data_IF_708472270697
#
_entry.id   IF_708472270697
#
_cell.length_a   1.000
_cell.length_b   1.000
_cell.length_c   1.000
_cell.angle_alpha   90.00
_cell.angle_beta   90.00
_cell.angle_gamma   90.00
#
_symmetry.space_group_name_H-M   'P 1'
#
loop_
_entity.id
_entity.type
_entity.pdbx_description
1 polymer ?
#
# COMPACT_ATOMS: atom_id res chain seq x y z
N UNK A 1 -18.08 -7.76 -25.82
CA UNK A 1 -17.11 -6.36 -25.75
C UNK A 1 -16.42 -6.42 -24.60
N UNK A 2 -15.16 -5.95 -24.53
CA UNK A 2 -14.38 -6.57 -23.69
C UNK A 2 -14.62 -5.46 -22.72
N UNK A 3 -14.98 -6.02 -21.33
CA UNK A 3 -15.14 -5.14 -20.04
C UNK A 3 -14.06 -5.22 -19.92
N UNK A 4 -14.01 -3.57 -20.29
CA UNK A 4 -12.60 -2.76 -19.36
C UNK A 4 -13.00 -3.08 -17.99
N UNK A 5 -11.52 -3.29 -17.53
CA UNK A 5 -11.15 -3.79 -16.29
C UNK A 5 -11.76 -2.48 -15.32
N UNK A 6 -13.15 -2.87 -14.17
CA UNK A 6 -13.05 -1.80 -13.30
C UNK A 6 -13.05 -2.33 -11.63
N UNK A 7 -12.44 -1.28 -10.91
CA UNK A 7 -11.46 -1.96 -9.98
C UNK A 7 -12.67 -1.76 -8.77
N UNK A 8 -13.60 -0.51 -8.97
CA UNK A 8 -14.91 -0.48 -8.13
C UNK A 8 -15.49 -1.45 -8.49
N UNK A 9 -15.67 -2.08 -9.54
CA UNK A 9 -17.45 -3.04 -9.86
C UNK A 9 -16.59 -4.57 -9.32
N UNK A 10 -15.39 -4.71 -9.22
CA UNK A 10 -14.76 -5.77 -8.94
C UNK A 10 -14.51 -5.48 -7.36
N UNK A 11 -14.21 -4.75 -6.39
CA UNK A 11 -14.70 -4.28 -5.16
C UNK A 11 -16.23 -5.15 -4.89
N UNK A 12 -17.30 -3.93 -5.38
CA UNK A 12 -18.76 -4.20 -5.11
C UNK A 12 -19.21 -5.64 -5.27
N UNK A 13 -18.34 -6.49 -6.67
CA UNK A 13 -18.81 -8.10 -6.58
C UNK A 13 -18.06 -8.79 -5.76
N UNK A 14 -17.14 -8.22 -5.20
CA UNK A 14 -16.53 -9.05 -3.86
C UNK A 14 -17.28 -8.99 -2.54
N UNK A 15 -17.98 -7.96 -2.15
CA UNK A 15 -19.40 -7.64 -0.88
C UNK A 15 -20.32 -8.09 -1.57
N UNK A 16 -21.07 -8.22 -2.58
CA UNK A 16 -22.16 -9.03 -2.74
C UNK A 16 -21.63 -10.56 -2.90
N UNK A 17 -20.27 -11.37 -3.23
CA UNK A 17 -20.66 -12.65 -3.30
C UNK A 17 -20.42 -12.96 -1.56
N UNK A 18 -19.63 -12.08 -0.80
CA UNK A 18 -19.82 -12.26 0.75
C UNK A 18 -21.00 -11.96 1.27
N UNK A 19 -21.91 -11.50 0.72
CA UNK A 19 -23.32 -11.02 1.48
C UNK A 19 -24.24 -12.55 1.02
N UNK A 20 -24.07 -13.00 0.16
CA UNK A 20 -24.36 -14.49 -0.11
C UNK A 20 -23.86 -15.49 0.39
N UNK A 21 -23.03 -15.81 0.89
CA UNK A 21 -22.39 -16.37 1.47
C UNK A 21 -22.70 -16.87 2.97
N UNK A 22 -22.92 -15.42 3.65
CA UNK A 22 -23.46 -15.23 4.90
C UNK A 22 -24.96 -15.26 5.00
N UNK A 23 -25.83 -15.27 3.39
CA UNK A 23 -27.13 -15.75 3.39
C UNK A 23 -27.78 -13.96 4.16
N UNK A 24 -27.34 -13.26 3.56
CA UNK A 24 -27.48 -11.51 3.82
C UNK A 24 -28.75 -10.67 2.64
N UNK A 25 -29.96 -10.26 3.26
CA UNK A 25 -30.63 -9.98 2.38
C UNK A 25 -29.89 -8.60 1.69
N UNK A 26 -30.36 -7.94 0.48
CA UNK A 26 -29.73 -6.85 -0.40
C UNK A 26 -30.08 -5.70 0.37
N UNK A 27 -30.90 -5.60 1.70
CA UNK A 27 -30.97 -4.30 1.86
C UNK A 27 -30.06 -4.33 3.78
N UNK A 28 -29.21 -5.59 3.68
CA UNK A 28 -28.79 -5.40 5.35
C UNK A 28 -27.64 -4.98 4.51
N UNK A 29 -26.47 -4.64 3.59
CA UNK A 29 -26.19 -4.64 2.75
C UNK A 29 -25.34 -3.52 2.16
N UNK A 30 -26.37 -3.11 1.31
CA UNK A 30 -27.25 -1.76 0.36
C UNK A 30 -26.13 -0.98 0.50
N UNK A 31 -25.81 -0.58 1.39
CA UNK A 31 -24.96 0.63 1.57
C UNK A 31 -23.96 0.92 1.62
N UNK A 32 -23.26 -0.53 1.43
CA UNK A 32 -21.59 -0.62 1.27
C UNK A 32 -21.23 -1.33 -0.51
N UNK A 33 -22.47 -1.45 -1.09
CA UNK A 33 -22.00 -1.03 -2.40
C UNK A 33 -22.02 0.27 -2.85
N UNK A 34 -22.12 1.27 -2.06
CA UNK A 34 -21.87 2.78 -2.81
C UNK A 34 -21.01 3.85 -1.78
N UNK A 35 -20.42 5.12 -1.80
CA UNK A 35 -19.27 5.07 -0.98
C UNK A 35 -20.46 6.21 -0.66
N UNK A 36 -20.30 6.90 0.50
CA UNK A 36 -20.84 8.00 1.53
C UNK A 36 -20.80 9.12 0.56
N UNK A 37 -19.76 10.14 0.23
CA UNK A 37 -19.33 10.95 -0.75
C UNK A 37 -18.03 10.83 -1.48
N UNK A 38 -18.11 11.66 -2.65
CA UNK A 38 -17.20 11.79 -3.44
C UNK A 38 -17.09 13.34 -3.67
N UNK A 39 -15.53 13.02 -3.96
CA UNK A 39 -15.49 14.84 -4.26
C UNK A 39 -14.09 14.48 -5.22
N UNK A 40 -14.76 15.54 -6.47
CA UNK A 40 -13.43 15.70 -7.62
C UNK A 40 -13.15 17.22 -7.55
N UNK A 41 -11.74 17.08 -7.40
CA UNK A 41 -11.13 19.07 -6.98
C UNK A 41 -10.50 19.16 -8.55
N UNK A 42 -10.81 20.45 -9.31
CA UNK A 42 -9.74 20.57 -10.06
C UNK A 42 -8.69 22.25 -8.89
N UNK A 43 -6.99 21.44 -9.29
CA UNK A 43 -6.06 22.23 -8.71
C UNK A 43 -5.19 22.90 -9.59
N UNK A 44 -5.61 24.25 -10.25
CA UNK A 44 -4.31 25.06 -10.41
C UNK A 44 -3.23 25.03 -10.08
N UNK A 45 -2.11 25.16 -10.55
CA UNK A 45 -0.88 25.06 -10.24
C UNK A 45 -0.39 26.06 -10.87
N UNK A 46 0.63 26.87 -10.75
CA UNK A 46 1.69 27.95 -11.47
C UNK A 46 3.04 27.07 -11.47
N UNK A 47 3.30 26.16 -12.66
CA UNK A 47 4.33 25.93 -12.97
C UNK A 47 6.04 26.65 -12.88
N UNK A 48 7.41 26.10 -12.88
CA UNK A 48 8.50 26.79 -13.08
C UNK A 48 8.60 27.64 -14.22
N UNK A 49 8.20 27.22 -15.48
CA UNK A 49 8.22 27.68 -16.32
C UNK A 49 7.17 29.06 -16.66
N UNK A 50 6.09 29.55 -15.40
CA UNK A 50 5.22 30.87 -15.71
C UNK A 50 4.16 30.48 -16.12
N UNK A 51 3.95 29.01 -16.50
CA UNK A 51 2.40 28.22 -16.98
C UNK A 51 1.56 27.72 -15.95
N UNK A 52 0.37 27.82 -15.93
CA UNK A 52 -0.84 27.07 -15.13
C UNK A 52 -1.18 26.14 -15.73
N UNK A 53 -0.90 24.45 -15.15
CA UNK A 53 -1.56 23.63 -15.18
C UNK A 53 -2.45 23.23 -14.67
N UNK A 54 -3.40 22.85 -14.89
CA UNK A 54 -4.56 22.15 -13.77
C UNK A 54 -4.40 20.45 -13.80
N UNK A 55 -5.06 19.89 -12.55
CA UNK A 55 -4.30 19.03 -11.99
C UNK A 55 -6.01 18.56 -11.64
N UNK A 56 -6.51 17.26 -11.69
CA UNK A 56 -8.08 16.32 -11.13
C UNK A 56 -6.40 15.51 -9.89
N UNK A 57 -7.87 16.18 -8.60
CA UNK A 57 -7.45 15.67 -7.52
C UNK A 57 -9.09 15.10 -7.08
N UNK A 58 -9.03 13.86 -6.16
CA UNK A 58 -10.15 12.83 -6.08
C UNK A 58 -10.00 12.88 -4.50
N UNK A 59 -11.05 12.72 -3.66
CA UNK A 59 -11.37 12.01 -2.18
C UNK A 59 -12.83 11.56 -2.03
N UNK A 60 -12.60 10.49 -1.86
CA UNK A 60 -13.65 9.02 -1.73
C UNK A 60 -13.89 9.09 0.20
N UNK A 61 -15.32 9.31 0.42
CA UNK A 61 -15.63 8.29 1.73
C UNK A 61 -16.50 7.25 1.86
N UNK A 62 -15.85 6.06 1.85
CA UNK A 62 -16.65 4.78 1.54
C UNK A 62 -17.95 5.01 2.79
N UNK A 63 -16.99 4.40 3.50
CA UNK A 63 -18.44 4.78 4.97
C UNK A 63 -17.51 5.34 5.94
N UNK A 64 -18.44 5.61 7.26
CA UNK A 64 -18.01 6.03 7.95
C UNK A 64 -18.31 5.27 9.56
N UNK A 65 -19.47 4.50 8.86
CA UNK A 65 -20.25 3.89 10.04
C UNK A 65 -19.42 3.50 11.50
N UNK A 66 -17.96 2.87 11.38
CA UNK A 66 -17.06 2.48 12.45
C UNK A 66 -16.62 3.76 13.51
N UNK A 67 -16.52 4.82 12.57
CA UNK A 67 -15.55 6.04 12.73
C UNK A 67 -15.27 6.70 11.83
N UNK A 68 -14.31 7.93 11.85
CA UNK A 68 -13.48 8.64 10.79
C UNK A 68 -13.15 7.68 9.68
N UNK A 69 -13.56 8.44 8.52
CA UNK A 69 -13.08 7.45 7.36
C UNK A 69 -11.21 7.67 6.98
N UNK A 70 -10.50 6.77 7.10
CA UNK A 70 -9.29 6.57 7.15
C UNK A 70 -8.93 6.33 5.68
N UNK A 71 -7.74 6.71 5.22
CA UNK A 71 -6.97 6.64 3.57
C UNK A 71 -5.84 7.21 3.53
N UNK A 72 -5.50 6.59 2.29
CA UNK A 72 -3.54 7.14 2.22
C UNK A 72 -4.07 8.22 0.73
N UNK A 73 -2.97 8.92 0.08
CA UNK A 73 -3.74 9.71 -0.95
C UNK A 73 -2.05 9.39 -1.76
N UNK A 74 -2.69 8.80 -3.35
CA UNK A 74 -2.08 8.38 -4.19
C UNK A 74 -1.77 9.49 -5.37
N UNK A 75 -0.26 9.67 -5.77
CA UNK A 75 0.17 10.13 -7.15
C UNK A 75 0.00 9.31 -7.84
N UNK A 76 -0.40 9.53 -8.81
CA UNK A 76 0.11 8.28 -10.24
C UNK A 76 -0.78 9.08 -11.45
N UNK A 77 -0.18 8.90 -12.70
CA UNK A 77 -0.84 9.63 -13.70
C UNK A 77 -2.26 8.65 -14.10
N UNK A 78 -2.43 7.61 -13.65
CA UNK A 78 -3.55 6.82 -14.34
C UNK A 78 -4.55 7.00 -12.77
N UNK A 79 -4.62 7.31 -11.90
CA UNK A 79 -5.43 7.93 -10.67
C UNK A 79 -6.49 8.32 -11.40
N UNK A 80 -7.73 7.60 -11.10
CA UNK A 80 -9.02 8.18 -11.59
C UNK A 80 -9.93 7.78 -10.41
N UNK A 81 -11.28 8.15 -10.70
CA UNK A 81 -12.49 8.00 -9.06
C UNK A 81 -12.43 6.28 -9.25
N UNK A 82 -12.44 5.80 -10.18
CA UNK A 82 -13.43 4.36 -9.78
C UNK A 82 -11.97 3.47 -9.20
N UNK A 83 -10.68 4.23 -9.15
CA UNK A 83 -9.78 3.18 -8.65
C UNK A 83 -9.76 3.48 -7.54
N UNK A 84 -10.06 5.54 -6.93
CA UNK A 84 -10.12 5.64 -5.61
C UNK A 84 -11.10 5.21 -4.98
N UNK A 85 -12.62 5.02 -5.66
CA UNK A 85 -13.66 4.69 -5.11
C UNK A 85 -13.31 2.81 -4.45
N UNK A 86 -12.89 1.88 -5.00
CA UNK A 86 -12.04 0.77 -4.71
C UNK A 86 -11.58 0.49 -3.74
N UNK A 87 -10.20 1.51 -3.61
CA UNK A 87 -9.45 1.86 -2.35
C UNK A 87 -9.83 2.59 -1.31
N UNK A 88 -11.16 2.80 -1.31
CA UNK A 88 -12.07 3.15 -0.37
C UNK A 88 -12.43 2.54 0.52
N UNK A 89 -13.65 1.66 -0.50
CA UNK A 89 -14.30 0.76 -0.17
C UNK A 89 -13.20 -0.61 0.59
N UNK A 90 -11.94 -0.96 0.43
CA UNK A 90 -11.07 -1.74 0.96
C UNK A 90 -10.61 -1.32 1.89
N UNK A 91 -10.25 0.14 2.20
CA UNK A 91 -9.93 0.81 3.51
C UNK A 91 -11.09 0.24 4.97
N UNK A 92 -12.16 0.60 4.07
CA UNK A 92 -13.12 0.20 4.98
C UNK A 92 -13.15 -1.42 5.79
N UNK A 93 -13.49 -1.99 4.46
CA UNK A 93 -13.16 -3.69 5.11
C UNK A 93 -12.15 -3.59 5.66
N UNK A 94 -10.24 -3.51 5.71
CA UNK A 94 -9.74 -3.63 6.10
C UNK A 94 -9.65 -3.13 7.83
N UNK A 95 -10.00 -1.89 8.04
CA UNK A 95 -10.18 -1.00 9.19
C UNK A 95 -11.53 -2.06 10.35
N UNK A 96 -12.44 -2.58 9.40
CA UNK A 96 -13.04 -3.71 9.95
C UNK A 96 -12.93 -4.66 10.60
N UNK A 97 -11.94 -5.65 9.47
CA UNK A 97 -11.13 -6.93 9.69
C UNK A 97 -10.06 -6.36 10.64
N UNK A 98 -9.67 -5.54 10.90
CA UNK A 98 -8.13 -4.98 12.06
C UNK A 98 -9.33 -4.68 12.75
N UNK A 99 -10.59 -4.61 13.70
CA UNK A 99 -10.92 -4.45 14.61
C UNK A 99 -10.80 -2.82 15.11
N UNK A 100 -10.23 -1.71 14.45
CA UNK A 100 -10.22 -0.67 14.48
C UNK A 100 -11.42 0.86 14.53
N UNK A 101 -11.42 1.62 15.53
CA UNK A 101 -12.72 2.23 14.86
C UNK A 101 -12.30 3.60 14.10
N UNK A 102 -12.22 3.00 12.63
CA UNK A 102 -11.86 3.79 11.45
C UNK A 102 -12.81 3.25 10.27
N UNK A 103 -13.14 4.48 9.59
CA UNK A 103 -13.70 3.97 7.90
C UNK A 103 -12.93 3.87 7.13
N UNK A 104 -13.42 3.90 5.66
CA UNK A 104 -12.82 3.49 4.61
C UNK A 104 -12.99 5.22 4.01
N UNK A 105 -11.67 5.65 3.26
CA UNK A 105 -11.02 7.08 2.75
C UNK A 105 -10.13 6.55 1.65
N UNK A 106 -10.18 7.47 0.77
CA UNK A 106 -8.92 7.27 -0.14
C UNK A 106 -8.82 8.86 -0.78
N UNK A 107 -7.78 9.35 -1.36
CA UNK A 107 -7.69 10.36 -1.96
C UNK A 107 -6.48 9.93 -3.11
N UNK A 108 -6.63 10.66 -4.21
CA UNK A 108 -5.60 10.93 -5.29
C UNK A 108 -5.65 11.74 -6.08
N UNK A 109 -4.88 12.41 -6.51
CA UNK A 109 -4.38 13.20 -7.68
C UNK A 109 -3.66 12.89 -8.79
N UNK A 110 -4.44 13.37 -10.17
CA UNK A 110 -3.70 12.24 -11.68
C UNK A 110 -2.38 13.53 -11.62
N UNK A 111 -1.42 12.81 -11.39
CA UNK A 111 -0.02 13.53 -11.80
C UNK A 111 0.93 12.37 -11.98
N UNK A 112 1.83 12.69 -12.69
CA UNK A 112 3.21 11.65 -12.26
C UNK A 112 4.10 13.05 -11.94
N UNK A 113 4.86 12.48 -10.71
CA UNK A 113 5.37 13.56 -9.68
C UNK A 113 6.90 13.74 -9.91
N UNK A 114 7.21 12.38 -10.65
CA UNK A 114 9.00 12.36 -11.29
C UNK A 114 8.81 13.80 -12.48
N UNK A 115 7.76 14.54 -12.84
CA UNK A 115 7.98 15.52 -13.44
C UNK A 115 7.79 16.44 -13.00
N UNK A 116 7.47 16.71 -12.06
CA UNK A 116 7.24 17.97 -10.95
C UNK A 116 8.47 18.69 -10.18
N UNK A 117 8.54 19.32 -10.23
CA UNK A 117 9.80 20.05 -9.40
C UNK A 117 9.52 19.74 -8.21
N UNK A 118 10.30 19.98 -6.78
CA UNK A 118 9.94 20.06 -5.42
C UNK A 118 8.51 21.03 -5.31
N UNK A 119 8.79 22.57 -5.51
CA UNK A 119 8.30 23.56 -5.56
C UNK A 119 6.90 23.07 -5.92
N UNK A 120 6.86 22.70 -7.18
CA UNK A 120 5.67 22.50 -8.08
C UNK A 120 4.83 21.60 -7.39
N UNK A 121 5.70 19.97 -6.44
CA UNK A 121 4.73 19.57 -6.19
C UNK A 121 4.28 19.64 -4.63
N UNK A 122 5.14 20.64 -3.97
CA UNK A 122 4.75 21.31 -2.77
C UNK A 122 3.12 21.82 -2.98
N UNK A 123 3.29 23.11 -4.39
CA UNK A 123 2.34 23.98 -4.16
C UNK A 123 0.52 23.18 -4.89
N UNK A 124 1.05 21.73 -5.13
CA UNK A 124 0.31 20.99 -6.02
C UNK A 124 -0.75 20.39 -4.42
N UNK A 125 0.46 20.02 -3.51
CA UNK A 125 0.06 19.57 -2.62
C UNK A 125 -0.96 19.92 -1.65
N UNK A 126 -0.46 21.60 -1.18
CA UNK A 126 -1.02 22.55 -0.87
C UNK A 126 -2.24 22.56 -1.02
N UNK A 127 -2.31 23.21 -2.25
CA UNK A 127 -3.78 23.64 -3.24
C UNK A 127 -4.81 22.65 -2.97
N UNK A 128 -4.42 20.92 -3.04
CA UNK A 128 -5.32 19.82 -2.69
C UNK A 128 -5.51 19.69 -1.22
N UNK A 129 -4.80 20.17 -0.58
CA UNK A 129 -5.56 20.13 1.06
C UNK A 129 -6.08 21.50 1.34
N UNK A 130 -5.92 22.49 0.99
CA UNK A 130 -7.05 23.53 0.73
C UNK A 130 -8.97 23.13 0.14
N UNK A 131 -8.77 22.21 -0.95
CA UNK A 131 -9.66 21.74 -1.66
C UNK A 131 -10.68 21.42 -0.98
N UNK A 132 -10.17 19.56 -0.41
CA UNK A 132 -10.33 19.23 0.68
C UNK A 132 -10.59 19.34 2.21
N UNK A 133 -10.48 20.57 2.82
CA UNK A 133 -10.28 20.78 4.16
C UNK A 133 -11.73 20.89 4.47
N UNK A 134 -13.05 20.89 3.77
CA UNK A 134 -14.43 21.21 4.24
C UNK A 134 -14.49 19.89 4.70
N UNK A 135 -14.43 18.70 3.86
CA UNK A 135 -14.59 17.24 4.15
C UNK A 135 -13.58 16.23 5.39
N UNK A 136 -12.28 17.01 5.08
CA UNK A 136 -11.47 16.21 6.33
C UNK A 136 -11.14 16.42 7.31
N UNK A 137 -10.33 15.92 8.47
CA UNK A 137 -10.36 16.34 9.77
C UNK A 137 -10.04 14.96 10.84
N UNK A 138 -9.47 15.44 12.00
CA UNK A 138 -9.40 13.92 12.96
C UNK A 138 -10.51 13.24 13.20
N UNK A 139 -12.44 14.19 13.00
CA UNK A 139 -12.96 13.36 13.44
C UNK A 139 -13.88 12.90 12.42
N UNK A 140 -13.49 13.08 11.29
CA UNK A 140 -14.10 12.96 9.80
C UNK A 140 -13.46 12.43 8.97
N UNK A 141 -12.45 12.67 8.67
CA UNK A 141 -11.70 12.00 7.49
C UNK A 141 -10.23 11.99 7.83
N UNK A 142 -9.67 11.06 8.14
CA UNK A 142 -7.92 11.26 8.11
C UNK A 142 -7.08 10.48 6.95
N UNK A 143 -6.47 12.16 6.25
CA UNK A 143 -5.48 11.14 4.81
C UNK A 143 -4.05 10.47 5.68
N UNK A 144 -3.14 10.10 4.57
CA UNK A 144 -1.97 9.23 5.21
C UNK A 144 -1.22 9.53 4.05
N UNK A 145 -0.22 8.88 3.74
CA UNK A 145 0.58 8.48 2.86
C UNK A 145 0.41 7.29 1.71
N UNK A 146 0.53 7.33 0.74
CA UNK A 146 0.22 5.93 -0.10
C UNK A 146 0.96 6.27 -1.15
N UNK A 147 1.12 5.57 -2.64
CA UNK A 147 1.68 5.44 -3.75
C UNK A 147 2.43 6.65 -3.80
N UNK A 148 3.74 7.19 -4.26
CA UNK A 148 4.37 8.54 -4.40
C UNK A 148 4.24 9.74 -3.37
N UNK A 149 4.11 9.38 -2.60
CA UNK A 149 3.74 10.27 -1.29
C UNK A 149 4.56 9.83 -0.18
N UNK A 150 4.98 10.74 0.40
CA UNK A 150 5.54 10.29 1.91
C UNK A 150 5.69 11.42 3.23
N UNK A 151 6.29 11.84 4.06
CA UNK A 151 6.62 12.07 5.25
C UNK A 151 6.32 14.00 4.89
N UNK A 152 7.10 14.48 4.08
CA UNK A 152 7.53 15.53 3.79
C UNK A 152 5.86 16.31 2.75
N UNK A 153 5.24 15.43 2.05
CA UNK A 153 4.06 15.72 1.38
C UNK A 153 3.59 16.17 2.38
N UNK A 154 3.58 14.89 3.57
CA UNK A 154 2.26 14.69 4.43
C UNK A 154 2.26 16.12 5.16
N UNK A 155 3.70 16.31 5.72
CA UNK A 155 3.85 17.45 6.27
C UNK A 155 3.07 19.07 5.64
N UNK A 156 3.80 19.15 4.16
CA UNK A 156 3.19 20.33 3.77
C UNK A 156 1.36 20.21 3.95
N UNK A 157 0.70 19.25 3.53
CA UNK A 157 -0.64 18.81 3.38
C UNK A 157 -0.73 18.94 4.86
N UNK A 158 -0.27 18.65 6.11
CA UNK A 158 -0.33 18.94 7.30
C UNK A 158 -0.54 20.98 7.54
N UNK A 159 0.31 21.51 7.18
CA UNK A 159 0.60 22.91 6.93
C UNK A 159 -1.02 23.70 6.22
N UNK A 160 -1.11 23.39 5.43
CA UNK A 160 -1.77 23.98 4.78
C UNK A 160 -3.59 23.60 5.15
N UNK A 161 -3.47 22.16 5.69
CA UNK A 161 -4.74 22.26 6.27
C UNK A 161 -5.17 23.29 7.59
N UNK A 162 -3.63 23.57 8.27
CA UNK A 162 -3.83 24.13 9.42
C UNK A 162 -3.85 25.62 9.60
N UNK A 163 -3.22 26.02 8.33
CA UNK A 163 -3.76 27.36 8.01
C UNK A 163 -5.14 27.71 7.33
N UNK A 164 -6.09 26.77 6.89
CA UNK A 164 -7.27 27.43 6.42
C UNK A 164 -8.33 26.89 7.40
N UNK A 165 -7.50 26.34 8.58
CA UNK A 165 -8.57 26.01 10.16
C UNK A 165 -8.50 26.80 10.80
N UNK A 166 -7.13 27.18 10.50
CA UNK A 166 -6.67 28.67 11.38
C UNK A 166 -5.98 28.49 13.12
N UNK A 167 -5.46 27.09 12.94
CA UNK A 167 -4.83 26.32 14.00
C UNK A 167 -4.01 25.00 13.90
N UNK A 168 -3.11 24.81 14.41
CA UNK A 168 -1.98 23.99 14.19
C UNK A 168 -3.17 22.38 14.41
N UNK A 169 -3.64 21.57 13.31
CA UNK A 169 -4.29 20.62 13.57
C UNK A 169 -3.11 19.11 12.92
N UNK A 170 -2.36 18.53 13.94
CA UNK A 170 -1.47 17.31 13.24
C UNK A 170 -2.50 16.30 13.24
N UNK A 171 -3.35 16.08 13.79
CA UNK A 171 -4.17 15.02 13.97
C UNK A 171 -4.96 14.71 12.64
N UNK A 172 -4.88 15.71 11.29
CA UNK A 172 -5.62 15.80 10.24
C UNK A 172 -5.28 14.70 9.74
N UNK A 173 -3.31 14.08 9.44
CA UNK A 173 -2.98 13.43 8.84
C UNK A 173 -2.13 12.39 9.40
N UNK A 174 -1.69 10.97 8.93
CA UNK A 174 -0.69 10.00 9.76
C UNK A 174 0.35 10.30 8.72
N UNK A 175 1.51 9.68 9.31
CA UNK A 175 2.39 9.17 8.16
C UNK A 175 3.76 10.58 8.17
N UNK A 176 3.13 11.82 8.86
CA UNK A 176 3.86 12.91 8.98
C UNK A 176 5.37 12.64 9.70
N UNK A 177 6.50 13.17 9.79
CA UNK A 177 7.34 13.51 10.07
C UNK A 177 7.19 13.69 11.73
N UNK A 178 7.72 13.10 12.82
CA UNK A 178 7.97 12.96 13.96
C UNK A 178 8.12 14.60 14.81
N UNK A 179 9.35 15.03 14.04
CA UNK A 179 9.28 16.28 14.61
C UNK A 179 7.73 17.39 14.83
N UNK A 180 6.91 17.07 13.91
CA UNK A 180 5.11 17.29 14.00
C UNK A 180 4.24 16.62 14.33
N UNK A 181 4.59 15.94 15.30
CA UNK A 181 3.58 14.67 15.94
C UNK A 181 3.43 13.11 15.02
N UNK A 182 4.43 12.99 14.32
CA UNK A 182 4.19 11.52 13.44
C UNK A 182 4.49 10.68 14.33
N UNK A 183 4.20 9.52 14.60
CA UNK A 183 4.43 8.23 15.23
C UNK A 183 5.72 7.13 14.91
N UNK A 184 6.04 7.09 16.26
CA UNK A 184 7.21 5.94 15.77
C UNK A 184 6.46 4.57 15.44
N UNK A 185 7.58 4.10 14.60
CA UNK A 185 7.21 2.58 13.74
C UNK A 185 5.84 2.33 12.68
N UNK A 186 5.73 3.68 12.37
CA UNK A 186 4.65 3.90 10.89
C UNK A 186 5.46 3.07 9.80
N UNK A 187 6.79 3.67 9.48
CA UNK A 187 7.69 3.00 8.68
C UNK A 187 7.77 1.78 8.48
N UNK A 188 7.75 0.94 9.29
CA UNK A 188 7.95 -0.62 9.50
C UNK A 188 6.42 -1.48 9.50
N UNK A 189 5.59 -0.75 9.52
CA UNK A 189 4.01 -1.03 10.38
C UNK A 189 3.78 -2.14 8.95
N UNK A 190 3.59 -2.12 8.05
CA UNK A 190 3.35 -3.06 7.37
C UNK A 190 3.97 -4.46 7.14
N UNK A 191 5.28 -4.40 6.92
CA UNK A 191 6.34 -5.35 7.27
C UNK A 191 5.79 -6.25 8.46
N UNK A 192 5.70 -5.25 9.42
CA UNK A 192 5.42 -6.02 10.83
C UNK A 192 4.56 -6.62 10.85
N UNK A 193 3.47 -6.46 10.12
CA UNK A 193 2.23 -6.87 10.13
C UNK A 193 2.44 -8.24 9.63
N UNK A 194 3.06 -8.42 7.98
CA UNK A 194 3.07 -9.34 7.54
C UNK A 194 3.97 -9.82 8.67
N UNK A 195 5.38 -9.77 8.87
CA UNK A 195 5.49 -11.04 9.99
C UNK A 195 4.55 -11.42 11.45
N UNK A 196 4.08 -10.48 11.81
CA UNK A 196 3.04 -11.12 12.77
C UNK A 196 2.12 -11.89 12.54
N UNK A 197 1.53 -11.64 11.11
CA UNK A 197 0.36 -12.57 10.35
C UNK A 197 1.60 -13.85 10.08
N UNK A 198 2.93 -14.00 10.15
CA UNK A 198 3.60 -15.39 9.64
C UNK A 198 4.09 -15.92 11.05
N UNK A 199 4.00 -15.03 11.77
CA UNK A 199 4.44 -15.53 13.45
C UNK A 199 3.31 -16.19 14.09
N UNK A 200 2.14 -16.15 13.48
CA UNK A 200 0.59 -16.46 14.16
C UNK A 200 0.60 -17.58 13.50
N UNK A 201 0.23 -17.87 11.59
CA UNK A 201 0.42 -18.74 11.28
C UNK A 201 1.30 -19.94 12.07
N UNK A 202 2.30 -19.34 11.74
CA UNK A 202 4.22 -20.60 12.77
C UNK A 202 3.35 -20.92 14.03
N UNK A 203 2.69 -20.29 14.79
CA UNK A 203 2.20 -20.40 15.89
C UNK A 203 1.12 -21.95 15.56
N UNK A 204 0.13 -21.24 15.16
CA UNK A 204 -1.55 -22.10 14.45
C UNK A 204 -0.81 -23.74 14.19
N UNK A 205 -0.24 -23.42 13.89
CA UNK A 205 0.49 -25.29 12.82
C UNK A 205 1.42 -25.68 13.61
N UNK A 206 2.02 -25.31 14.87
CA UNK A 206 3.44 -25.91 15.50
C UNK A 206 4.50 -26.15 14.45
N UNK A 207 5.19 -24.73 13.92
CA UNK A 207 6.01 -24.22 13.02
C UNK A 207 7.08 -23.90 13.66
N UNK A 208 8.38 -24.38 13.74
CA UNK A 208 9.10 -23.05 14.25
C UNK A 208 9.79 -22.32 12.92
N UNK A 209 9.82 -21.06 13.66
CA UNK A 209 10.61 -20.48 12.40
C UNK A 209 11.65 -20.80 11.65
N UNK A 210 12.67 -21.32 12.33
CA UNK A 210 13.88 -21.94 12.01
C UNK A 210 13.70 -23.17 10.76
N UNK A 211 12.89 -23.53 11.19
CA UNK A 211 12.48 -24.96 10.06
C UNK A 211 12.21 -24.42 8.91
N UNK A 212 11.95 -23.15 8.54
CA UNK A 212 10.70 -22.45 7.39
C UNK A 212 11.65 -21.85 6.40
N UNK A 213 11.29 -22.35 5.07
CA UNK A 213 12.25 -21.45 4.05
C UNK A 213 10.88 -20.27 3.46
N UNK A 214 11.41 -19.60 3.14
CA UNK A 214 10.78 -18.15 2.70
C UNK A 214 11.36 -17.12 1.21
N UNK A 215 10.41 -17.10 0.82
CA UNK A 215 10.42 -16.30 -0.41
C UNK A 215 9.59 -14.85 -0.53
N UNK A 216 10.26 -13.54 -0.89
CA UNK A 216 9.48 -12.23 -0.63
C UNK A 216 9.36 -11.64 -2.00
N UNK A 217 8.30 -11.71 -2.43
CA UNK A 217 8.42 -10.96 -3.93
C UNK A 217 8.12 -9.13 -3.29
N UNK A 218 8.98 -8.61 -3.79
CA UNK A 218 9.01 -7.33 -4.00
C UNK A 218 9.97 -7.31 -2.40
N UNK A 219 11.29 -5.81 -2.85
CA UNK A 219 11.84 -5.32 -1.78
C UNK A 219 12.01 -3.91 -1.60
N UNK A 220 10.62 -3.48 -1.89
CA UNK A 220 10.37 -1.93 -1.30
C UNK A 220 10.14 -2.02 0.37
N UNK A 221 9.06 -0.64 0.53
CA UNK A 221 9.07 -0.83 1.96
C UNK A 221 8.77 -2.24 2.09
N UNK A 222 7.26 -2.37 1.95
CA UNK A 222 6.84 -3.61 2.84
C UNK A 222 7.48 -4.50 2.78
N UNK A 223 8.12 -5.50 1.72
CA UNK A 223 8.82 -5.98 1.10
C UNK A 223 10.49 -6.66 2.16
N UNK A 224 11.06 -5.03 1.66
CA UNK A 224 12.32 -5.52 2.44
C UNK A 224 12.45 -5.34 4.20
N UNK A 225 11.38 -4.56 4.57
CA UNK A 225 10.69 -4.68 6.31
C UNK A 225 10.60 -5.92 6.31
N UNK A 226 9.13 -6.61 5.79
CA UNK A 226 9.35 -7.92 5.78
C UNK A 226 10.65 -8.88 6.04
N UNK A 227 11.52 -8.94 5.45
CA UNK A 227 12.38 -9.66 4.91
C UNK A 227 13.39 -9.80 6.15
N UNK A 228 13.84 -8.43 6.77
CA UNK A 228 14.61 -8.03 7.86
C UNK A 228 13.80 -8.79 8.93
N UNK A 229 12.41 -8.46 9.48
CA UNK A 229 11.57 -9.14 10.12
C UNK A 229 11.41 -10.36 10.45
N UNK A 230 11.58 -11.27 9.37
CA UNK A 230 11.59 -12.95 9.53
C UNK A 230 12.87 -13.08 9.47
N UNK A 231 13.76 -12.49 9.30
CA UNK A 231 15.53 -12.72 9.70
C UNK A 231 15.32 -12.97 11.04
N UNK A 232 15.07 -12.04 11.60
CA UNK A 232 15.00 -11.51 13.08
C UNK A 232 14.19 -12.58 13.77
N UNK A 233 13.06 -12.95 13.21
CA UNK A 233 12.16 -13.87 13.48
C UNK A 233 12.85 -15.79 13.54
N UNK A 234 13.94 -15.56 13.18
CA UNK A 234 14.50 -16.47 12.45
C UNK A 234 14.54 -17.50 11.47
N UNK A 235 13.37 -16.99 10.58
CA UNK A 235 13.15 -17.85 9.27
C UNK A 235 14.19 -17.58 8.08
N UNK A 236 14.81 -18.55 7.61
CA UNK A 236 15.51 -18.95 6.49
C UNK A 236 14.71 -18.00 5.39
N UNK A 237 15.34 -16.82 4.80
CA UNK A 237 15.03 -16.42 3.59
C UNK A 237 15.55 -16.55 2.73
N UNK A 238 15.06 -17.18 1.42
CA UNK A 238 15.55 -18.24 0.35
C UNK A 238 15.31 -17.45 -0.90
N UNK A 239 14.75 -16.16 -1.19
CA UNK A 239 14.67 -15.97 -2.27
C UNK A 239 13.87 -14.46 -1.85
N UNK A 240 14.53 -13.03 -2.74
CA UNK A 240 13.58 -11.53 -2.31
C UNK A 240 13.71 -11.30 -4.17
N UNK A 241 13.11 -10.54 -4.46
CA UNK A 241 12.78 -10.21 -6.15
C UNK A 241 12.50 -8.38 -5.92
N UNK A 242 13.29 -7.73 -7.18
CA UNK A 242 12.55 -6.24 -6.84
C UNK A 242 12.52 -5.83 -8.32
N UNK A 243 12.31 -4.89 -8.94
CA UNK A 243 12.21 -4.71 -10.32
C UNK A 243 13.07 -4.92 -11.33
N UNK A 244 14.25 -5.29 -10.32
CA UNK A 244 15.19 -5.77 -11.41
C UNK A 244 15.41 -7.20 -11.90
N UNK A 245 14.68 -8.24 -10.89
CA UNK A 245 14.69 -9.90 -10.83
C UNK A 245 14.71 -10.06 -9.41
N UNK A 246 15.08 -11.37 -9.75
CA UNK A 246 15.10 -12.28 -8.36
C UNK A 246 16.39 -12.44 -7.85
N UNK A 247 16.97 -12.80 -6.43
CA UNK A 247 18.00 -13.26 -6.19
C UNK A 247 17.55 -14.46 -5.15
N UNK A 248 18.08 -15.55 -5.18
CA UNK A 248 18.05 -16.76 -4.56
C UNK A 248 19.36 -17.42 -4.14
N UNK A 249 18.81 -18.04 -2.99
CA UNK A 249 20.14 -18.63 -2.49
C UNK A 249 19.91 -19.92 -1.19
N UNK A 250 19.98 -21.15 -1.58
CA UNK A 250 19.16 -21.88 -0.85
C UNK A 250 19.75 -22.35 0.70
N UNK A 251 20.76 -21.48 0.18
CA UNK A 251 21.39 -21.66 2.27
C UNK A 251 21.12 -20.47 2.83
N UNK A 252 20.07 -19.32 2.44
CA UNK A 252 19.47 -18.62 3.54
C UNK A 252 20.65 -16.99 2.72
N UNK A 253 19.62 -15.80 2.43
CA UNK A 253 19.74 -14.78 2.19
C UNK A 253 20.37 -13.97 3.56
N UNK A 254 21.73 -13.20 3.64
CA UNK A 254 21.86 -12.40 4.89
C UNK A 254 20.30 -11.17 4.78
N UNK A 255 19.63 -10.73 5.40
CA UNK A 255 18.43 -10.33 5.76
C UNK A 255 18.93 -9.13 5.83
N UNK A 256 19.50 -8.56 7.03
CA UNK A 256 20.16 -7.26 7.49
C UNK A 256 20.63 -6.77 6.90
N UNK A 257 21.69 -7.41 5.39
CA UNK A 257 22.50 -6.25 4.61
C UNK A 257 21.69 -6.29 3.80
N UNK A 258 20.50 -7.15 2.81
CA UNK A 258 19.30 -7.19 1.91
C UNK A 258 18.95 -5.64 2.30
N UNK A 259 18.18 -5.51 3.62
CA UNK A 259 17.26 -4.20 3.79
C UNK A 259 18.19 -3.37 3.97
N UNK A 260 19.23 -3.09 4.21
CA UNK A 260 20.13 -2.01 4.12
C UNK A 260 20.40 -1.38 2.86
N UNK A 261 20.67 -2.27 1.73
CA UNK A 261 20.71 -2.58 0.78
C UNK A 261 19.85 -1.68 0.00
N UNK A 262 18.71 -2.52 0.18
CA UNK A 262 17.07 -2.11 -0.34
C UNK A 262 16.75 -0.08 0.16
N UNK A 263 17.52 0.07 1.39
CA UNK A 263 17.18 1.65 2.15
C UNK A 263 17.97 2.55 1.53
N UNK A 264 18.98 2.16 0.75
CA UNK A 264 20.05 3.21 -0.22
C UNK A 264 19.23 2.83 -1.30
N UNK A 265 17.74 3.15 -1.68
CA UNK A 265 17.31 2.86 -3.24
C UNK A 265 17.85 2.10 -3.97
N UNK A 266 18.83 1.27 -3.33
CA UNK A 266 19.53 -0.19 -4.88
C UNK A 266 18.90 -0.79 -4.92
N UNK A 267 18.99 -1.61 -6.43
CA UNK A 267 18.56 -2.47 -7.14
C UNK A 267 19.45 -3.88 -6.76
N UNK A 268 18.58 -4.63 -6.76
CA UNK A 268 19.26 -6.24 -6.21
C UNK A 268 20.28 -6.60 -7.75
N UNK A 269 19.90 -6.26 -8.91
CA UNK A 269 20.80 -6.45 -9.96
C UNK A 269 22.63 -6.35 -9.53
N UNK A 270 22.41 -5.11 -8.17
CA UNK A 270 23.61 -4.37 -8.44
C UNK A 270 24.23 -5.35 -6.91
N UNK A 271 23.52 -5.92 -5.85
CA UNK A 271 23.66 -6.75 -4.71
C UNK A 271 24.85 -7.80 -5.12
N UNK A 272 25.70 -7.71 -4.14
CA UNK A 272 26.87 -9.31 -4.07
C UNK A 272 26.48 -9.93 -4.79
N UNK A 273 27.16 -10.52 -5.89
CA UNK A 273 26.91 -11.57 -6.44
C UNK A 273 27.52 -12.96 -5.91
N UNK A 274 27.78 -13.02 -4.82
CA UNK A 274 28.22 -13.60 -4.03
C UNK A 274 27.46 -14.67 -3.04
N UNK A 275 26.17 -13.74 -2.80
CA UNK A 275 25.35 -13.90 -1.74
C UNK A 275 24.01 -15.20 -2.58
N UNK A 276 23.85 -15.49 -3.64
CA UNK A 276 23.22 -15.99 -4.59
C UNK A 276 23.09 -16.08 -6.16
N UNK A 277 22.12 -16.75 -6.69
CA UNK A 277 21.97 -16.33 -7.89
C UNK A 277 20.80 -15.42 -8.23
N UNK A 278 21.50 -14.33 -9.02
CA UNK A 278 20.52 -13.12 -9.84
C UNK A 278 20.08 -13.53 -11.01
N UNK A 279 18.42 -13.28 -10.84
CA UNK A 279 17.71 -13.72 -12.32
C UNK A 279 17.49 -12.82 -12.69
N UNK A 280 17.54 -11.78 -13.67
CA UNK A 280 17.54 -10.65 -14.29
C UNK A 280 15.84 -10.48 -14.88
N UNK A 281 15.21 -10.05 -14.28
CA UNK A 281 13.89 -9.09 -15.04
C UNK A 281 12.39 -10.03 -14.66
N UNK A 282 11.60 -10.23 -15.64
CA UNK A 282 10.38 -10.75 -15.61
C UNK A 282 10.73 -12.41 -15.20
N UNK A 283 11.83 -13.42 -15.81
CA UNK A 283 12.16 -14.42 -15.41
C UNK A 283 12.67 -14.68 -13.88
N UNK A 284 13.09 -13.65 -13.89
CA UNK A 284 13.39 -13.68 -11.65
C UNK A 284 12.29 -13.65 -11.19
N UNK A 285 11.66 -12.81 -11.45
CA UNK A 285 9.74 -12.96 -10.46
C UNK A 285 8.93 -14.16 -10.45
N UNK A 286 9.38 -14.72 -11.96
CA UNK A 286 8.31 -16.10 -12.33
C UNK A 286 9.20 -16.95 -11.22
N UNK A 287 10.50 -17.07 -11.40
CA UNK A 287 11.14 -17.72 -10.65
C UNK A 287 10.97 -18.08 -9.35
N UNK A 288 11.53 -16.93 -8.86
CA UNK A 288 10.81 -16.94 -6.84
C UNK A 288 9.14 -17.41 -6.93
N UNK A 289 8.29 -17.06 -7.43
CA UNK A 289 7.29 -17.54 -7.09
C UNK A 289 7.05 -19.02 -6.94
N UNK A 290 7.43 -19.73 -7.74
CA UNK A 290 7.72 -21.31 -7.81
C UNK A 290 8.78 -21.67 -7.37
N UNK A 291 9.93 -21.07 -6.72
CA UNK A 291 11.14 -21.61 -5.77
C UNK A 291 10.66 -23.05 -5.10
N UNK A 292 11.56 -23.40 -4.61
CA UNK A 292 11.10 -24.18 -3.32
C UNK A 292 11.21 -23.73 -2.03
N UNK A 293 10.47 -23.27 -1.35
CA UNK A 293 9.85 -22.60 0.04
C UNK A 293 8.64 -23.04 0.92
N UNK A 294 8.47 -22.53 1.57
CA UNK A 294 7.56 -23.08 2.54
C UNK A 294 6.68 -22.16 2.85
N UNK A 295 6.86 -20.68 2.62
CA UNK A 295 6.13 -19.65 2.72
C UNK A 295 6.36 -18.50 1.44
N UNK A 296 5.27 -18.43 0.80
CA UNK A 296 5.30 -17.21 -0.23
C UNK A 296 4.88 -15.44 0.50
N UNK A 297 5.72 -14.76 0.20
CA UNK A 297 4.85 -13.82 0.28
C UNK A 297 5.15 -13.12 -0.65
N UNK A 298 3.93 -12.42 -1.69
CA UNK A 298 3.72 -11.58 -2.70
C UNK A 298 3.56 -10.13 -1.83
N UNK A 299 4.81 -9.06 -1.74
CA UNK A 299 4.97 -8.21 -1.09
C UNK A 299 5.02 -6.61 -2.53
N UNK A 300 4.51 -7.26 -3.78
CA UNK A 300 4.79 -5.77 -4.70
C UNK A 300 3.40 -5.38 -5.58
N UNK A 301 3.10 -5.86 -6.62
CA UNK A 301 2.17 -5.26 -7.07
C UNK A 301 0.66 -6.79 -6.84
N UNK A 302 -0.75 -6.44 -7.15
CA UNK A 302 -1.64 -7.25 -7.45
C UNK A 302 -1.38 -8.38 -8.54
N UNK A 303 -2.58 -8.93 -8.21
CA UNK A 303 -2.44 -10.25 -9.66
C UNK A 303 -1.39 -10.85 -10.31
N UNK A 304 -0.26 -11.54 -8.87
CA UNK A 304 1.06 -12.19 -9.70
C UNK A 304 0.74 -13.52 -9.76
N UNK A 305 -0.10 -14.13 -8.84
CA UNK A 305 -0.24 -15.12 -8.73
C UNK A 305 -1.55 -15.53 -9.99
N UNK A 306 -1.58 -16.35 -10.72
CA UNK A 306 -2.63 -16.47 -11.94
C UNK A 306 -2.89 -18.01 -12.40
N UNK A 307 -3.94 -18.22 -12.82
CA UNK A 307 -4.20 -19.42 -13.44
C UNK A 307 -3.44 -20.15 -14.16
N UNK A 308 -2.41 -19.38 -15.27
CA UNK A 308 -0.95 -19.88 -15.30
C UNK A 308 -0.08 -20.25 -14.68
N UNK A 309 0.45 -20.17 -13.60
CA UNK A 309 1.34 -19.99 -12.52
C UNK A 309 0.88 -20.80 -11.20
N UNK A 310 -0.21 -20.49 -10.61
CA UNK A 310 -0.91 -21.20 -9.40
C UNK A 310 -0.80 -22.62 -9.31
N UNK A 311 -0.65 -23.99 -10.27
CA UNK A 311 -0.28 -25.02 -10.28
C UNK A 311 1.53 -25.16 -9.84
N UNK A 312 2.37 -24.29 -10.56
CA UNK A 312 3.46 -24.39 -10.36
C UNK A 312 3.99 -24.14 -9.08
N UNK A 313 3.29 -23.38 -8.34
CA UNK A 313 4.07 -22.51 -6.67
C UNK A 313 3.66 -23.83 -6.00
N UNK A 314 5.19 -24.16 -5.31
CA UNK A 314 5.59 -25.03 -4.35
C UNK A 314 5.20 -24.86 -2.58
N UNK A 315 4.75 -23.28 -2.54
CA UNK A 315 5.11 -23.08 -1.14
C UNK A 315 3.32 -23.70 -0.69
N UNK A 316 3.93 -23.74 0.59
CA UNK A 316 2.01 -24.57 1.54
C UNK A 316 1.76 -23.30 1.73
N UNK A 317 1.92 -22.49 2.25
CA UNK A 317 1.67 -21.03 2.72
C UNK A 317 1.51 -20.08 2.01
N UNK A 318 0.66 -19.17 2.01
CA UNK A 318 1.02 -18.02 1.19
C UNK A 318 0.17 -16.59 1.91
N UNK A 319 1.29 -15.81 1.94
CA UNK A 319 1.02 -14.77 2.96
C UNK A 319 0.93 -13.41 2.35
N UNK A 320 -0.51 -13.09 1.60
CA UNK A 320 -0.55 -11.76 1.13
C UNK A 320 -0.18 -10.60 1.68
N UNK A 321 1.20 -9.79 1.20
CA UNK A 321 1.33 -8.52 1.29
C UNK A 321 1.20 -7.82 0.24
N UNK A 322 0.35 -7.49 -0.47
CA UNK A 322 0.27 -6.42 -1.50
C UNK A 322 -1.29 -6.33 -0.89
N UNK A 323 -1.51 -5.17 -1.88
CA UNK A 323 -2.89 -4.25 -1.98
C UNK A 323 -3.49 -4.88 -3.24
N UNK A 324 -4.32 -5.80 -3.52
CA UNK A 324 -5.65 -6.31 -4.28
C UNK A 324 -6.02 -7.47 -4.01
#
# INVERSE_FOLDING_TARGET
MNHEYNPYENAVAVIRKAAEALGLHENDYAFLLYPERELKVSLPVVMDSGKTEVFEGFRVQHSSVLGPCKGGIRYHADTNIDEVKALACWMALKCSVAGIPYGGGKGGIRVDPSRLSSRELEALTRKYAHAIAPIIGEKKDIPAPDVNTNGQIMAWFCDAYSETVGSFSPAVVTGKPLEIGGSLGRTDATGRGVMLTVRELLSRYGKKASEMRVAVQGNGNVGGTTVKLLGELGCKVVAVSDVSGALLCDDGLDCDEIYRYSAEHKLLRDFDKSAGTFIAGADGNAALLVCDTDILIPAALENQITGENAKKIKAKYIVEAANG
#
